data_IF_225724410043
#
_entry.id   IF_225724410043
#
_cell.length_a   1.000
_cell.length_b   1.000
_cell.length_c   1.000
_cell.angle_alpha   90.00
_cell.angle_beta   90.00
_cell.angle_gamma   90.00
#
_symmetry.space_group_name_H-M   'P 1'
#
loop_
_entity.id
_entity.type
_entity.pdbx_description
1 polymer ?
#
# COMPACT_ATOMS: atom_id res chain seq x y z
N UNK A 1 3.64 -9.14 20.83
CA UNK A 1 4.34 -8.74 21.51
C UNK A 1 5.31 -7.11 21.23
N UNK A 2 5.73 -6.74 20.49
CA UNK A 2 6.26 -4.67 20.60
C UNK A 2 5.15 -4.19 20.76
N UNK A 3 3.80 -4.07 19.68
CA UNK A 3 2.95 -3.38 20.03
C UNK A 3 2.50 -3.70 21.89
N UNK A 4 2.23 -5.16 22.46
CA UNK A 4 1.92 -4.63 23.91
C UNK A 4 2.87 -4.33 24.63
N UNK A 5 3.92 -4.23 24.77
CA UNK A 5 5.51 -3.95 24.93
C UNK A 5 5.49 -2.43 25.16
N UNK A 6 4.72 -1.86 24.14
CA UNK A 6 4.62 0.32 23.86
C UNK A 6 3.41 0.55 24.72
N UNK A 7 2.05 -0.35 24.82
CA UNK A 7 1.34 0.14 25.58
C UNK A 7 1.31 -0.08 26.80
N UNK A 8 2.12 -1.28 27.51
CA UNK A 8 2.64 -1.01 28.57
C UNK A 8 3.24 -0.18 29.52
N UNK A 9 4.40 0.66 28.25
CA UNK A 9 5.46 1.55 28.44
C UNK A 9 4.27 2.86 28.36
N UNK A 10 2.81 2.26 28.87
CA UNK A 10 2.31 3.81 28.28
C UNK A 10 1.85 4.93 26.97
N UNK A 11 2.75 3.94 26.00
CA UNK A 11 2.15 4.77 24.85
C UNK A 11 0.52 4.23 24.27
N UNK A 12 0.47 5.73 23.63
CA UNK A 12 -1.33 5.55 22.94
C UNK A 12 -1.12 4.89 21.61
N UNK A 13 -2.50 3.73 21.84
CA UNK A 13 -2.36 2.98 20.69
C UNK A 13 -3.21 4.29 19.46
N UNK A 14 -3.20 4.73 19.75
CA UNK A 14 -3.75 6.06 18.22
C UNK A 14 -2.17 6.70 17.90
N UNK A 15 -1.07 6.40 18.72
CA UNK A 15 -0.07 6.76 18.09
C UNK A 15 0.69 5.98 17.60
N UNK A 16 -0.06 4.65 17.44
CA UNK A 16 1.14 3.58 16.61
C UNK A 16 0.07 3.57 14.98
N UNK A 17 0.89 3.34 13.98
CA UNK A 17 0.83 2.71 13.12
C UNK A 17 1.27 1.87 12.49
N UNK A 18 -0.06 0.53 12.41
CA UNK A 18 0.33 -0.74 12.27
C UNK A 18 -0.16 -1.39 11.35
N UNK A 19 0.98 -1.75 10.14
CA UNK A 19 0.79 -2.16 8.93
C UNK A 19 0.74 -3.59 8.40
N UNK A 20 0.13 -4.43 8.18
CA UNK A 20 0.56 -5.77 7.66
C UNK A 20 -0.60 -6.13 5.72
N UNK A 21 0.00 -7.02 5.49
CA UNK A 21 -0.68 -7.37 4.48
C UNK A 21 -1.90 -7.84 3.76
N UNK A 22 -2.20 -8.80 5.10
CA UNK A 22 -3.69 -9.91 5.27
C UNK A 22 -4.34 -9.12 6.33
N UNK A 23 -6.01 -9.39 5.80
CA UNK A 23 -7.16 -8.62 6.99
C UNK A 23 -7.05 -9.85 8.07
N UNK A 24 -6.77 -11.37 7.46
CA UNK A 24 -6.40 -12.61 8.29
C UNK A 24 -5.48 -11.99 9.69
N UNK A 25 -3.69 -11.72 8.94
CA UNK A 25 -3.03 -11.15 10.05
C UNK A 25 -3.26 -9.93 10.78
N UNK A 26 -4.09 -8.80 10.19
CA UNK A 26 -4.48 -7.82 10.77
C UNK A 26 -5.77 -8.24 12.18
N UNK A 27 -6.41 -9.22 12.15
CA UNK A 27 -7.44 -9.74 12.92
C UNK A 27 -6.53 -10.75 14.12
N UNK A 28 -5.52 -11.34 13.60
CA UNK A 28 -5.06 -12.17 14.83
C UNK A 28 -4.01 -11.62 15.58
N UNK A 29 -3.78 -10.33 15.24
CA UNK A 29 -3.16 -9.68 15.65
C UNK A 29 -3.19 -8.61 16.89
N UNK A 30 -4.58 -8.32 16.24
CA UNK A 30 -6.03 -7.59 17.38
C UNK A 30 -5.71 -8.78 18.06
N UNK A 31 -6.51 -9.84 18.00
CA UNK A 31 -6.53 -10.65 18.71
C UNK A 31 -5.86 -11.05 19.97
N UNK A 32 -4.34 -11.37 19.68
CA UNK A 32 -3.52 -11.97 20.33
C UNK A 32 -3.24 -10.59 21.28
N UNK A 33 -3.11 -8.90 20.62
CA UNK A 33 -3.11 -8.13 21.85
C UNK A 33 -4.39 -8.21 22.75
N UNK A 34 -5.62 -8.20 22.57
CA UNK A 34 -6.65 -8.52 23.51
C UNK A 34 -6.29 -9.67 24.68
N UNK A 35 -5.56 -10.54 23.93
CA UNK A 35 -5.82 -11.77 25.09
C UNK A 35 -4.49 -11.36 26.03
N UNK A 36 -3.34 -10.21 25.57
CA UNK A 36 -2.66 -10.12 26.85
C UNK A 36 -2.93 -9.14 27.63
N UNK A 37 -3.89 -7.79 26.68
CA UNK A 37 -4.78 -6.88 27.86
C UNK A 37 -5.63 -7.28 28.95
N UNK A 38 -6.88 -8.36 28.64
CA UNK A 38 -7.73 -8.83 28.80
C UNK A 38 -9.45 -7.85 27.74
N UNK A 39 -10.19 -8.88 28.12
CA UNK A 39 -11.02 -9.05 26.86
C UNK A 39 -12.19 -7.64 26.61
N UNK A 40 -11.43 -6.94 28.14
CA UNK A 40 -12.69 -5.96 28.24
C UNK A 40 -11.42 -4.63 27.82
N UNK A 41 -10.23 -5.01 27.10
CA UNK A 41 -9.35 -3.61 26.52
C UNK A 41 -9.92 -3.36 25.37
N UNK A 42 -10.35 -1.90 25.05
CA UNK A 42 -11.26 -1.78 23.65
C UNK A 42 -10.36 -1.44 23.07
N UNK A 43 -10.37 -2.43 21.47
CA UNK A 43 -9.14 -1.61 20.46
C UNK A 43 -9.99 -1.05 19.55
N UNK A 44 -9.89 0.22 19.43
CA UNK A 44 -10.54 0.94 18.26
C UNK A 44 -8.96 0.86 17.30
N UNK A 45 -9.24 0.18 16.12
CA UNK A 45 -8.32 -0.13 15.46
C UNK A 45 -8.76 0.98 14.04
N UNK A 46 -8.04 2.35 14.41
CA UNK A 46 -7.67 3.79 13.53
C UNK A 46 -6.72 3.43 12.73
N UNK A 47 -5.69 2.56 12.85
CA UNK A 47 -4.50 2.84 12.05
C UNK A 47 -3.62 1.57 12.37
N UNK A 48 -4.14 0.48 12.25
CA UNK A 48 -3.74 -0.92 12.63
C UNK A 48 -4.87 -1.43 11.46
N UNK A 49 -4.43 -2.30 10.50
CA UNK A 49 -4.82 -2.68 9.61
C UNK A 49 -4.27 -2.90 8.54
N UNK A 50 -4.77 -3.31 7.58
CA UNK A 50 -4.07 -3.25 5.61
C UNK A 50 -3.47 -2.22 5.58
N UNK A 51 -3.02 -2.65 4.81
CA UNK A 51 -2.17 -0.92 3.79
C UNK A 51 -3.29 -0.32 3.53
N UNK A 52 -4.12 -0.77 2.83
CA UNK A 52 -5.52 -0.44 2.13
C UNK A 52 -6.69 0.48 2.89
N UNK A 53 -7.23 -0.74 4.04
CA UNK A 53 -7.91 -0.40 5.03
C UNK A 53 -7.32 0.70 5.69
N UNK A 54 -6.33 0.88 6.24
CA UNK A 54 -5.95 2.45 6.92
C UNK A 54 -5.72 3.54 6.26
N UNK A 55 -5.27 3.31 4.64
CA UNK A 55 -4.95 4.49 4.62
C UNK A 55 -6.42 4.70 3.26
N UNK A 56 -7.48 3.84 3.71
CA UNK A 56 -8.68 3.96 2.81
C UNK A 56 -9.40 5.30 3.73
N UNK A 57 -9.18 4.68 5.44
CA UNK A 57 -9.71 5.56 6.52
C UNK A 57 -9.42 7.06 6.61
N UNK A 58 -8.02 6.57 6.18
CA UNK A 58 -7.44 8.12 6.41
C UNK A 58 -7.56 9.00 4.88
N UNK A 59 -8.08 8.87 3.63
CA UNK A 59 -8.61 9.00 2.78
C UNK A 59 -10.17 9.72 2.47
N UNK A 60 -11.02 9.00 3.19
CA UNK A 60 -12.25 9.55 3.66
C UNK A 60 -12.46 10.47 4.80
N UNK A 61 -11.47 10.82 5.21
CA UNK A 61 -11.19 11.74 6.06
C UNK A 61 -10.56 13.29 5.86
N UNK A 62 -10.01 12.84 4.61
CA UNK A 62 -9.25 14.04 3.53
C UNK A 62 -9.60 13.97 2.36
N UNK A 63 -10.75 13.75 2.04
CA UNK A 63 -11.00 13.32 0.53
C UNK A 63 -11.00 14.48 -0.56
N UNK A 64 -11.89 15.66 0.35
CA UNK A 64 -12.21 16.93 0.06
C UNK A 64 -10.87 17.82 -0.59
N UNK A 65 -9.57 17.27 0.13
CA UNK A 65 -7.81 17.57 -0.36
C UNK A 65 -7.50 17.07 -1.41
N UNK A 66 -7.96 16.13 -2.18
CA UNK A 66 -7.94 15.27 -2.99
C UNK A 66 -8.89 15.14 -4.54
N UNK A 67 -10.14 15.88 -4.38
CA UNK A 67 -11.45 16.40 -4.67
C UNK A 67 -12.41 14.86 -5.40
N UNK A 68 -12.64 14.23 -3.97
CA UNK A 68 -13.24 12.95 -3.66
C UNK A 68 -14.36 13.52 -2.60
N UNK A 69 -15.51 13.23 -2.64
CA UNK A 69 -16.29 13.21 -1.26
C UNK A 69 -16.18 11.90 -0.39
N UNK A 70 -16.15 12.20 0.79
CA UNK A 70 -15.49 10.99 2.29
C UNK A 70 -16.68 9.28 1.86
N UNK A 71 -17.90 9.95 1.04
CA UNK A 71 -18.21 8.51 0.63
C UNK A 71 -18.14 7.75 -0.64
N UNK A 72 -16.97 8.04 -1.65
CA UNK A 72 -16.23 7.52 -2.12
C UNK A 72 -16.28 6.44 -2.54
N UNK A 73 -16.75 5.87 -3.46
CA UNK A 73 -16.70 3.93 -3.70
C UNK A 73 -15.64 3.33 -4.13
N UNK A 74 -15.53 2.02 -3.27
CA UNK A 74 -14.15 1.53 -3.71
C UNK A 74 -14.44 0.46 -4.61
N UNK A 75 -14.14 0.57 -5.77
CA UNK A 75 -14.41 -0.88 -7.15
C UNK A 75 -13.39 -1.49 -6.86
N UNK A 76 -14.18 -3.05 -6.66
CA UNK A 76 -13.60 -4.15 -6.80
C UNK A 76 -12.66 -4.64 -8.02
N UNK A 77 -12.35 -5.88 -8.12
CA UNK A 77 -11.48 -6.23 -9.37
C UNK A 77 -13.14 -6.91 -10.35
N UNK A 78 -13.77 -6.70 -10.20
CA UNK A 78 -14.89 -7.62 -10.60
C UNK A 78 -15.78 -5.77 -11.43
N UNK A 79 -15.87 -4.86 -10.67
CA UNK A 79 -16.23 -3.37 -11.10
C UNK A 79 -15.31 -2.79 -11.95
N UNK A 80 -13.66 -3.00 -11.40
CA UNK A 80 -13.09 -1.97 -12.53
C UNK A 80 -13.16 -2.79 -13.92
N UNK A 81 -12.72 -4.09 -13.79
CA UNK A 81 -12.66 -5.07 -15.25
C UNK A 81 -14.57 -4.30 -15.69
N UNK A 82 -15.23 -4.58 -15.17
CA UNK A 82 -16.65 -4.44 -15.94
C UNK A 82 -16.58 -2.76 -16.56
N UNK A 83 -16.25 -1.63 -15.91
CA UNK A 83 -15.71 -0.53 -16.21
C UNK A 83 -15.04 0.03 -17.31
N UNK A 84 -13.66 -1.16 -17.79
CA UNK A 84 -12.90 -1.19 -18.68
C UNK A 84 -13.21 -2.08 -19.72
N UNK A 85 -14.06 -3.13 -19.51
CA UNK A 85 -15.22 -3.61 -20.76
C UNK A 85 -15.99 -2.81 -21.52
N UNK A 86 -16.72 -1.88 -20.72
CA UNK A 86 -17.80 -0.73 -21.15
C UNK A 86 -16.44 0.37 -22.24
N UNK A 87 -15.52 0.83 -21.63
CA UNK A 87 -14.86 1.90 -22.16
C UNK A 87 -14.21 1.48 -23.15
N UNK A 88 -13.48 -0.02 -23.46
CA UNK A 88 -13.08 -1.00 -24.58
C UNK A 88 -14.47 -0.92 -25.76
N UNK A 89 -15.33 -1.14 -25.08
CA UNK A 89 -16.90 -1.87 -26.66
C UNK A 89 -17.19 0.06 -26.82
N UNK A 90 -16.79 1.01 -25.97
CA UNK A 90 -17.51 2.25 -26.44
C UNK A 90 -16.27 3.00 -27.15
N UNK A 91 -15.09 2.29 -27.06
CA UNK A 91 -13.71 2.60 -28.08
C UNK A 91 -13.85 2.29 -29.21
N UNK A 92 -14.48 1.57 -29.30
CA UNK A 92 -14.69 0.48 -31.13
C UNK A 92 -13.46 -0.72 -31.31
N UNK A 93 -12.64 -1.08 -29.97
CA UNK A 93 -11.69 -1.92 -29.89
C UNK A 93 -11.83 -3.17 -29.44
N UNK A 94 -11.41 -4.08 -30.37
CA UNK A 94 -12.15 -5.59 -29.89
C UNK A 94 -11.44 -5.99 -28.93
N UNK A 95 -12.60 -6.63 -27.89
CA UNK A 95 -12.17 -6.94 -26.45
C UNK A 95 -11.76 -8.37 -26.64
N UNK A 96 -11.43 -9.04 -27.46
CA UNK A 96 -9.95 -9.99 -27.39
C UNK A 96 -9.21 -9.70 -27.72
N UNK A 97 -8.41 -8.11 -28.19
CA UNK A 97 -7.47 -7.48 -28.08
C UNK A 97 -7.11 -7.10 -26.66
N UNK A 98 -7.95 -6.39 -26.82
CA UNK A 98 -8.33 -5.51 -24.90
C UNK A 98 -8.93 -6.54 -23.97
N UNK A 99 -8.64 -7.14 -24.05
CA UNK A 99 -9.19 -8.25 -22.57
C UNK A 99 -9.05 -7.35 -21.11
N UNK A 100 -10.35 -7.57 -20.77
CA UNK A 100 -10.45 -6.00 -19.31
C UNK A 100 -9.29 -6.73 -18.40
N UNK A 101 -9.22 -8.23 -18.30
CA UNK A 101 -8.38 -8.59 -16.89
C UNK A 101 -6.82 -8.37 -17.57
N UNK A 102 -6.14 -8.07 -18.90
CA UNK A 102 -4.64 -7.86 -19.08
C UNK A 102 -4.52 -6.35 -18.99
N UNK A 103 -5.66 -5.74 -19.85
CA UNK A 103 -5.95 -4.07 -19.33
C UNK A 103 -5.44 -3.56 -17.67
N UNK A 104 -6.11 -4.14 -17.18
CA UNK A 104 -6.47 -4.28 -15.62
C UNK A 104 -5.28 -4.30 -15.04
N UNK A 105 -4.74 -5.55 -15.22
CA UNK A 105 -3.60 -5.57 -14.72
C UNK A 105 -2.36 -4.81 -15.64
N UNK A 106 -1.88 -4.39 -16.67
CA UNK A 106 -1.33 -3.03 -17.13
C UNK A 106 -1.67 -1.86 -16.11
N UNK A 107 -2.94 -1.43 -16.52
CA UNK A 107 -3.24 0.09 -15.42
C UNK A 107 -2.56 -0.28 -14.06
N UNK A 108 -2.94 -1.54 -13.35
CA UNK A 108 -2.70 -1.62 -11.67
C UNK A 108 -0.60 -1.66 -12.13
N UNK A 109 -0.41 -2.10 -12.58
CA UNK A 109 1.05 -2.33 -12.47
C UNK A 109 1.79 -0.87 -12.98
N UNK A 110 1.39 0.22 -13.59
CA UNK A 110 1.37 1.69 -13.68
C UNK A 110 1.21 1.90 -12.27
N UNK A 111 -0.12 1.87 -11.95
CA UNK A 111 -0.50 2.19 -10.59
C UNK A 111 0.36 2.55 -9.39
N UNK A 112 1.20 1.11 -9.34
CA UNK A 112 1.62 0.37 -8.23
C UNK A 112 3.32 0.66 -8.32
N UNK A 113 3.75 1.61 -9.69
CA UNK A 113 4.99 2.16 -10.03
C UNK A 113 5.04 4.26 -9.71
N UNK A 114 3.66 4.11 -9.18
CA UNK A 114 3.53 6.12 -9.68
C UNK A 114 3.30 6.25 -10.82
N UNK A 115 3.35 5.47 -11.88
CA UNK A 115 2.94 6.23 -13.70
C UNK A 115 1.27 6.39 -13.87
N UNK A 116 1.34 8.00 -13.58
CA UNK A 116 0.30 8.34 -14.12
C UNK A 116 -0.10 8.48 -15.52
N UNK A 117 -1.73 8.80 -15.57
CA UNK A 117 -2.16 8.75 -17.10
C UNK A 117 -1.09 9.97 -18.26
N UNK A 118 -0.36 11.05 -17.46
CA UNK A 118 0.58 11.55 -18.42
C UNK A 118 1.93 11.19 -18.55
N UNK A 119 2.91 10.40 -17.22
CA UNK A 119 3.73 9.96 -17.76
C UNK A 119 3.54 8.49 -18.51
N UNK A 120 2.91 7.95 -18.33
CA UNK A 120 2.54 6.75 -18.99
C UNK A 120 2.61 7.17 -21.12
N UNK A 121 1.73 8.05 -21.36
CA UNK A 121 1.67 8.41 -22.10
C UNK A 121 2.12 9.34 -22.95
N UNK A 122 3.63 9.54 -22.30
CA UNK A 122 5.07 10.27 -22.60
C UNK A 122 5.93 9.40 -22.99
N UNK A 123 5.73 7.83 -21.82
CA UNK A 123 7.17 7.03 -22.26
C UNK A 123 7.05 6.46 -22.85
N UNK A 124 8.17 6.39 -24.40
CA UNK A 124 8.24 6.19 -25.37
C UNK A 124 8.46 4.23 -24.95
N UNK A 125 8.88 3.94 -24.09
CA UNK A 125 9.15 2.78 -23.57
C UNK A 125 8.41 1.70 -23.40
N UNK A 126 7.37 2.46 -22.67
CA UNK A 126 5.98 1.90 -22.81
C UNK A 126 5.03 1.94 -23.68
N UNK A 127 4.97 3.05 -24.17
CA UNK A 127 4.23 2.79 -25.42
C UNK A 127 4.80 1.81 -27.15
N UNK A 128 5.89 1.49 -26.92
CA UNK A 128 6.82 0.54 -28.04
C UNK A 128 6.41 -0.67 -27.00
N UNK A 129 6.30 -1.22 -26.01
CA UNK A 129 5.88 -2.09 -25.29
C UNK A 129 4.67 -2.40 -25.27
N UNK A 130 3.28 -1.59 -25.89
CA UNK A 130 1.75 -2.16 -26.09
C UNK A 130 1.80 -1.97 -27.68
N UNK A 131 2.58 -1.43 -28.06
CA UNK A 131 2.43 -1.22 -29.54
C UNK A 131 3.06 -3.20 -30.26
N UNK A 132 4.06 -3.72 -29.36
CA UNK A 132 4.68 -4.65 -30.28
C UNK A 132 3.77 -6.15 -29.28
N UNK A 133 2.93 -5.70 -27.91
CA UNK A 133 1.94 -6.67 -27.45
C UNK A 133 0.60 -6.63 -28.31
N UNK A 134 0.36 -5.68 -29.41
CA UNK A 134 -0.87 -5.50 -30.14
C UNK A 134 -2.04 -4.57 -29.47
N UNK A 135 -1.92 -3.82 -28.68
CA UNK A 135 -2.44 -3.00 -27.74
C UNK A 135 -1.97 -1.49 -27.20
N UNK A 136 -1.87 -0.66 -28.75
CA UNK A 136 -1.13 0.96 -28.46
C UNK A 136 -2.20 1.26 -28.36
N UNK A 137 -3.37 1.21 -27.72
CA UNK A 137 -4.66 2.12 -27.47
C UNK A 137 -4.66 2.01 -25.55
N UNK A 138 -3.84 1.34 -24.84
CA UNK A 138 -3.93 1.36 -23.51
C UNK A 138 -3.69 2.61 -22.58
N UNK A 139 -2.72 3.38 -22.98
CA UNK A 139 -2.89 4.69 -22.12
C UNK A 139 -3.98 5.29 -22.91
N UNK A 140 -4.80 5.53 -24.12
CA UNK A 140 -6.02 5.90 -23.73
C UNK A 140 -6.82 5.38 -23.17
N UNK A 141 -6.81 3.89 -22.84
CA UNK A 141 -7.73 3.27 -22.22
C UNK A 141 -7.82 3.85 -20.86
N UNK A 142 -6.42 3.97 -20.29
CA UNK A 142 -5.83 4.03 -18.82
C UNK A 142 -6.85 5.69 -18.50
N UNK A 143 -6.07 6.68 -19.47
CA UNK A 143 -6.97 8.25 -19.01
C UNK A 143 -8.09 7.79 -18.68
N UNK A 144 -9.31 7.29 -19.84
CA UNK A 144 -10.91 7.70 -19.91
C UNK A 144 -11.37 6.60 -18.22
N UNK A 145 -10.26 5.28 -18.24
CA UNK A 145 -10.61 4.33 -16.88
C UNK A 145 -10.36 5.51 -15.94
N UNK A 146 -9.11 6.38 -15.52
CA UNK A 146 -9.26 7.26 -14.39
C UNK A 146 -10.23 8.34 -14.80
N UNK A 147 -10.60 9.04 -15.39
CA UNK A 147 -11.56 9.94 -15.76
C UNK A 147 -12.93 9.24 -15.51
N UNK A 148 -13.51 8.33 -15.71
CA UNK A 148 -14.62 7.83 -15.11
C UNK A 148 -14.52 7.69 -13.74
N UNK A 149 -13.68 7.00 -13.07
CA UNK A 149 -13.98 6.40 -11.80
C UNK A 149 -13.71 7.68 -10.60
N UNK A 150 -12.51 8.88 -11.43
CA UNK A 150 -12.81 10.24 -10.93
C UNK A 150 -15.08 10.75 -10.90
N UNK A 151 -15.41 10.98 -12.09
CA UNK A 151 -16.61 11.20 -12.27
C UNK A 151 -17.44 10.84 -11.11
N UNK A 152 -17.19 8.94 -11.42
CA UNK A 152 -18.30 8.19 -10.82
C UNK A 152 -17.74 8.19 -8.73
N UNK A 153 -17.27 9.44 -8.34
CA UNK A 153 -16.64 9.76 -7.23
C UNK A 153 -16.03 7.91 -6.44
N UNK A 154 -15.33 7.48 -7.45
CA UNK A 154 -14.74 6.18 -7.27
C UNK A 154 -13.54 5.84 -7.12
N UNK A 155 -12.45 4.83 -6.67
CA UNK A 155 -11.50 4.73 -6.29
C UNK A 155 -11.07 3.44 -6.45
N UNK A 156 -10.25 2.61 -7.19
CA UNK A 156 -10.19 1.13 -7.18
C UNK A 156 -9.09 1.14 -5.75
N UNK A 157 -8.92 -0.48 -5.61
CA UNK A 157 -7.64 -0.47 -4.93
C UNK A 157 -6.43 -0.62 -4.97
N UNK A 158 -5.93 -0.05 -6.17
CA UNK A 158 -4.54 0.90 -6.08
C UNK A 158 -4.65 2.42 -6.03
N UNK A 159 -5.73 2.82 -6.35
CA UNK A 159 -6.00 4.04 -5.86
C UNK A 159 -5.47 4.49 -5.25
N UNK A 160 -6.63 4.08 -3.79
CA UNK A 160 -6.02 4.01 -2.00
C UNK A 160 -4.67 4.38 -2.30
N UNK A 161 -3.82 3.96 -2.26
CA UNK A 161 -2.28 3.61 -2.39
C UNK A 161 -2.03 5.26 -3.28
N UNK A 162 -1.87 5.19 -4.31
CA UNK A 162 -2.18 6.06 -4.47
C UNK A 162 -2.36 7.52 -4.89
N UNK A 163 -3.41 7.49 -4.47
CA UNK A 163 -4.11 8.69 -3.82
C UNK A 163 -3.31 9.20 -2.52
N UNK A 164 -3.35 8.38 -1.87
CA UNK A 164 -2.62 8.67 -0.20
C UNK A 164 -1.00 9.15 -0.42
N UNK A 165 -0.68 8.38 -1.14
CA UNK A 165 0.62 8.84 -1.46
C UNK A 165 0.63 10.62 -2.38
N UNK A 166 0.00 10.98 -3.60
CA UNK A 166 -0.56 12.17 -3.78
C UNK A 166 -1.06 13.03 -2.48
N UNK A 167 -1.93 12.76 -2.07
CA UNK A 167 -2.12 13.43 -0.49
C UNK A 167 -1.13 14.01 0.29
N UNK A 168 -0.18 13.27 0.17
CA UNK A 168 1.04 13.63 1.37
C UNK A 168 1.55 14.36 0.65
N UNK A 169 2.07 14.05 -0.41
CA UNK A 169 3.17 14.35 -1.57
C UNK A 169 2.36 16.25 -1.46
N UNK A 170 1.01 16.46 -2.51
CA UNK A 170 0.43 17.71 -2.41
C UNK A 170 -0.11 18.56 -1.02
N UNK A 171 -0.45 17.96 -0.60
CA UNK A 171 -1.15 18.20 0.75
C UNK A 171 0.32 18.10 2.39
N UNK A 172 0.67 19.11 2.31
CA UNK A 172 2.03 18.73 3.63
C UNK A 172 1.50 18.81 4.81
N UNK A 173 0.49 19.77 4.78
CA UNK A 173 -0.20 19.85 6.01
C UNK A 173 -0.63 18.85 6.38
N UNK A 174 -1.44 17.98 5.31
CA UNK A 174 -1.93 16.92 6.16
C UNK A 174 -1.15 15.63 6.36
N UNK A 175 0.51 15.63 5.65
CA UNK A 175 1.11 14.92 5.99
C UNK A 175 2.06 15.10 7.23
N UNK A 176 2.64 16.48 7.55
CA UNK A 176 2.70 17.24 9.08
C UNK A 176 1.49 16.26 10.31
N UNK A 177 0.01 16.47 10.10
CA UNK A 177 -0.60 16.07 10.57
C UNK A 177 -0.50 14.73 10.81
N UNK A 178 -0.51 13.85 10.38
CA UNK A 178 -0.36 12.23 10.20
C UNK A 178 1.23 12.26 10.77
N UNK A 179 2.37 12.72 10.41
CA UNK A 179 3.83 12.60 11.39
C UNK A 179 3.88 12.95 12.97
N UNK A 180 2.94 13.95 13.18
CA UNK A 180 2.70 14.16 14.22
C UNK A 180 2.09 13.35 15.40
N UNK A 181 0.75 13.18 14.56
CA UNK A 181 -0.04 11.56 15.10
C UNK A 181 0.77 10.32 15.22
N UNK A 182 1.50 9.79 14.29
CA UNK A 182 2.62 8.46 14.01
C UNK A 182 3.40 8.97 15.30
N UNK A 183 3.63 8.29 15.84
CA UNK A 183 5.27 7.99 16.97
C UNK A 183 5.91 6.83 16.60
N UNK A 184 5.28 5.50 15.90
CA UNK A 184 5.78 4.64 16.04
C UNK A 184 5.02 4.08 14.67
N UNK A 185 5.86 3.43 13.42
CA UNK A 185 5.68 2.40 12.51
C UNK A 185 5.64 1.42 12.75
N UNK A 186 5.16 0.11 12.59
CA UNK A 186 5.23 -1.28 12.09
C UNK A 186 4.90 -1.37 11.09
N UNK A 187 5.40 -2.93 10.57
CA UNK A 187 5.12 -2.91 9.09
C UNK A 187 5.46 -4.68 9.12
N UNK A 188 4.78 -5.41 8.97
CA UNK A 188 4.77 -6.85 8.96
C UNK A 188 4.65 -7.40 7.41
N UNK A 189 5.36 -8.06 7.30
CA UNK A 189 5.36 -9.08 6.15
C UNK A 189 6.16 -7.84 4.61
N UNK A 190 7.02 -7.21 5.49
CA UNK A 190 7.52 -6.14 4.39
C UNK A 190 8.10 -6.27 3.14
N UNK A 191 8.33 -7.93 2.94
CA UNK A 191 9.17 -8.06 1.49
C UNK A 191 7.88 -8.24 1.01
N UNK A 192 6.45 -8.58 1.31
CA UNK A 192 5.76 -8.51 0.39
C UNK A 192 4.97 -6.76 0.02
N UNK A 193 6.07 -5.64 0.09
CA UNK A 193 5.72 -4.24 0.10
C UNK A 193 5.88 -3.74 -1.23
N UNK A 194 5.05 -2.72 -1.75
CA UNK A 194 5.38 -2.56 -3.47
C UNK A 194 5.73 -1.17 -3.40
N UNK A 195 6.44 -0.72 -4.51
CA UNK A 195 7.01 0.95 -4.20
C UNK A 195 6.17 1.88 -3.99
N UNK A 196 5.11 2.18 -4.21
CA UNK A 196 3.90 2.89 -3.47
C UNK A 196 3.57 2.84 -2.09
N UNK A 197 3.96 1.98 -1.58
CA UNK A 197 3.55 1.42 0.08
C UNK A 197 4.89 1.89 0.96
N UNK A 198 6.23 1.05 -0.10
CA UNK A 198 7.53 2.17 0.57
C UNK A 198 7.53 3.70 0.20
N UNK A 199 6.80 4.31 -0.25
CA UNK A 199 7.29 5.69 -0.98
C UNK A 199 6.06 6.44 0.49
N UNK A 200 4.87 5.85 0.46
CA UNK A 200 4.23 6.26 1.90
C UNK A 200 5.00 6.43 3.34
N UNK A 201 5.35 5.45 3.52
CA UNK A 201 6.03 4.90 4.41
C UNK A 201 7.03 5.76 4.43
N UNK A 202 8.11 5.99 3.58
CA UNK A 202 9.37 7.35 3.68
C UNK A 202 8.95 8.64 4.12
N UNK A 203 7.24 9.07 3.25
CA UNK A 203 7.21 10.33 3.54
C UNK A 203 7.01 10.38 5.05
N UNK A 204 6.51 9.48 5.62
CA UNK A 204 5.62 9.53 7.05
C UNK A 204 6.81 9.46 7.86
N UNK A 205 7.71 8.77 7.78
CA UNK A 205 9.03 8.64 8.46
C UNK A 205 9.71 9.80 8.40
N UNK A 206 9.81 10.82 7.29
CA UNK A 206 10.57 11.92 7.01
C UNK A 206 10.29 13.10 7.74
N UNK A 207 8.57 13.19 8.28
CA UNK A 207 8.20 14.21 8.84
C UNK A 207 7.85 13.72 10.13
N UNK A 208 8.10 12.25 10.66
CA UNK A 208 8.35 11.82 11.95
C UNK A 208 8.73 12.53 13.45
N UNK A 209 8.65 13.13 14.43
CA UNK A 209 9.29 13.66 15.14
C UNK A 209 10.04 12.86 15.93
N UNK A 210 9.84 11.64 16.64
CA UNK A 210 10.52 10.39 16.60
C UNK A 210 10.50 9.18 15.20
N UNK A 211 11.84 8.75 15.09
CA UNK A 211 12.32 8.25 13.50
C UNK A 211 11.69 6.94 14.22
N UNK A 212 10.48 6.21 14.83
CA UNK A 212 10.69 4.82 14.99
C UNK A 212 10.13 4.27 13.90
N UNK A 213 10.57 3.13 13.33
CA UNK A 213 10.00 2.45 12.97
C UNK A 213 10.60 1.12 12.58
N UNK A 214 9.60 -0.48 12.48
CA UNK A 214 10.16 -1.01 12.78
C UNK A 214 9.17 -1.76 11.43
N UNK A 215 10.43 -2.89 11.06
CA UNK A 215 9.63 -4.10 10.09
C UNK A 215 9.94 -5.33 10.38
N UNK A 216 9.00 -5.91 9.95
CA UNK A 216 8.99 -7.64 10.18
C UNK A 216 9.07 -8.10 8.38
N UNK A 217 10.30 -9.44 8.01
CA UNK A 217 9.76 -9.83 7.13
C UNK A 217 10.81 -11.29 6.76
N UNK A 218 10.67 -11.86 5.65
CA UNK A 218 11.98 -12.77 5.56
C UNK A 218 11.77 -12.72 3.72
N UNK A 219 12.89 -12.30 3.37
CA UNK A 219 13.49 -12.18 2.04
C UNK A 219 13.06 -12.98 1.54
N UNK A 220 13.75 -14.73 1.92
CA UNK A 220 13.41 -15.72 1.60
C UNK A 220 11.92 -16.33 0.74
N UNK A 221 11.01 -15.68 1.86
CA UNK A 221 9.23 -15.60 1.56
C UNK A 221 9.17 -14.82 0.55
N UNK A 222 9.79 -13.94 -0.03
CA UNK A 222 9.09 -13.17 -0.82
C UNK A 222 8.74 -13.56 -2.26
N UNK A 223 7.40 -14.07 -2.34
CA UNK A 223 6.31 -14.82 -3.86
C UNK A 223 5.91 -14.16 -4.30
N UNK A 224 5.31 -12.64 -3.67
CA UNK A 224 4.06 -12.09 -4.44
C UNK A 224 5.03 -10.89 -5.90
N UNK A 225 5.69 -11.13 -5.80
CA UNK A 225 6.52 -10.12 -7.16
C UNK A 225 5.25 -10.06 -8.35
N UNK A 226 4.71 -11.20 -8.76
CA UNK A 226 3.34 -10.66 -9.49
C UNK A 226 2.35 -9.63 -9.00
N UNK A 227 2.25 -9.50 -7.97
CA UNK A 227 1.64 -8.30 -7.36
C UNK A 227 2.04 -6.82 -7.00
N UNK A 228 3.12 -7.06 -7.71
CA UNK A 228 4.00 -5.52 -7.26
C UNK A 228 5.02 -5.75 -6.49
N UNK A 229 5.18 -6.48 -5.51
CA UNK A 229 5.85 -7.11 -4.51
C UNK A 229 7.29 -6.57 -4.57
N UNK A 230 8.17 -5.90 -3.99
CA UNK A 230 10.17 -5.56 -4.15
C UNK A 230 10.50 -6.21 -3.46
N UNK A 231 11.15 -7.21 -3.85
CA UNK A 231 12.12 -7.71 -2.84
C UNK A 231 13.34 -6.50 -1.96
N UNK A 232 13.82 -5.69 -3.26
CA UNK A 232 14.71 -4.64 -2.83
C UNK A 232 14.20 -3.50 -1.57
N UNK A 233 12.85 -3.61 -1.37
CA UNK A 233 12.58 -2.64 0.07
C UNK A 233 12.71 -3.60 1.13
N UNK A 234 12.90 -5.03 1.52
CA UNK A 234 13.20 -5.56 2.49
C UNK A 234 15.28 -5.07 2.27
N UNK A 235 15.77 -5.44 1.22
CA UNK A 235 16.66 -5.85 1.01
C UNK A 235 17.18 -4.45 1.41
N UNK A 236 16.68 -3.16 1.16
CA UNK A 236 17.13 -2.10 1.52
C UNK A 236 17.14 -0.73 2.68
N UNK A 237 15.79 -1.88 3.69
CA UNK A 237 15.26 -1.17 4.62
C UNK A 237 16.21 -0.29 5.47
N UNK A 238 17.21 -1.18 5.74
CA UNK A 238 18.42 -0.56 7.05
C UNK A 238 18.68 0.87 6.37
N UNK A 239 19.33 1.15 4.91
CA UNK A 239 19.35 2.67 4.56
C UNK A 239 18.29 3.53 3.96
N UNK A 240 17.43 2.86 4.21
CA UNK A 240 16.32 3.75 3.47
C UNK A 240 15.57 4.07 4.55
N UNK A 241 15.60 3.70 5.87
CA UNK A 241 15.01 4.41 7.19
C UNK A 241 16.27 4.40 8.22
N UNK A 242 17.13 5.14 7.74
CA UNK A 242 18.15 5.03 9.02
C UNK A 242 17.80 5.73 10.45
N UNK A 243 18.63 5.13 11.61
CA UNK A 243 18.44 5.83 12.97
C UNK A 243 18.43 7.10 12.94
N UNK A 244 17.99 7.84 14.37
CA UNK A 244 18.25 9.58 14.28
C UNK A 244 19.76 9.92 14.38
N UNK A 245 20.74 9.33 14.90
CA UNK A 245 21.93 9.02 15.32
C UNK A 245 23.16 9.30 13.50
N UNK A 246 21.78 8.81 12.44
CA UNK A 246 22.36 8.91 11.44
C UNK A 246 22.85 7.12 10.81
N UNK A 247 23.24 6.44 11.92
CA UNK A 247 23.58 4.68 11.46
C UNK A 247 22.27 4.30 10.88
N UNK A 248 22.71 3.08 10.63
CA UNK A 248 21.70 1.93 9.62
C UNK A 248 20.75 1.94 10.83
N UNK A 249 19.75 1.04 10.60
CA UNK A 249 18.69 0.85 11.47
C UNK A 249 19.24 -0.56 12.25
N UNK A 250 18.89 -0.93 13.16
CA UNK A 250 19.04 -2.24 14.56
C UNK A 250 18.61 -3.13 13.33
N UNK A 251 19.39 -4.15 13.10
CA UNK A 251 18.87 -5.92 12.39
C UNK A 251 18.81 -6.90 13.27
N UNK A 252 17.82 -7.44 13.85
CA UNK A 252 17.73 -8.78 13.85
C UNK A 252 17.34 -9.72 13.46
N UNK A 253 17.76 -11.32 13.93
CA UNK A 253 17.85 -12.11 13.38
C UNK A 253 16.87 -13.55 13.85
N UNK A 254 15.69 -13.67 13.69
CA UNK A 254 15.22 -14.64 14.26
C UNK A 254 15.16 -15.95 13.50
N UNK A 255 16.59 -16.52 14.45
CA UNK A 255 17.28 -18.04 13.36
C UNK A 255 16.33 -19.15 13.91
N UNK A 256 15.59 -19.10 14.92
CA UNK A 256 14.95 -20.39 15.24
C UNK A 256 13.24 -20.41 14.54
N UNK A 257 13.45 -21.53 13.80
CA UNK A 257 12.10 -22.06 12.83
C UNK A 257 11.52 -22.90 14.40
N UNK A 258 10.19 -22.51 14.09
CA UNK A 258 8.89 -22.60 14.85
C UNK A 258 7.91 -23.27 14.54
N UNK A 259 8.08 -23.35 12.95
CA UNK A 259 7.15 -24.03 11.71
C UNK A 259 7.28 -25.39 11.27
N UNK A 260 8.55 -25.45 11.02
CA UNK A 260 9.05 -26.75 10.52
C UNK A 260 9.51 -27.74 11.35
N UNK A 261 9.76 -29.32 11.21
CA UNK A 261 10.63 -30.28 11.51
C UNK A 261 12.27 -29.41 11.34
N UNK A 262 12.74 -29.94 12.20
CA UNK A 262 14.00 -29.84 11.42
C UNK A 262 14.61 -31.00 10.16
N UNK A 263 14.13 -32.01 10.18
CA UNK A 263 13.69 -32.33 8.57
C UNK A 263 13.74 -31.44 7.20
N UNK A 264 12.77 -31.17 7.69
CA UNK A 264 12.50 -30.24 6.52
C UNK A 264 13.35 -28.66 6.63
N UNK A 265 14.12 -28.45 7.66
CA UNK A 265 14.86 -27.36 7.14
C UNK A 265 16.15 -27.23 6.66
N UNK A 266 17.08 -28.60 7.26
CA UNK A 266 17.77 -29.18 6.94
C UNK A 266 18.11 -29.39 5.29
#
# INVERSE_FOLDING_TARGET
YKIAYLLSQGKDLYSLLVLTFTNKAAREMVERIRKMFGETFYIRQKYMGTFHSVFARILRVESDKIGFTSDFTIYDEADSRSLLKSIVKEMGLSEKTYKPAVVHARISMAKNQLIGVDSYESDSDILSQNKRAGMPEIAKIYREYVQRCKLANAMDFDDLLVYTYRLFVERNDVLKKYGKIFKYIMVDEYQDTNYVQKKILTLLYNVMEEKAICAVGDDSQSIYSFRGANIDNILSFTRDFPAENGNYARLFKLEQNYRSTQTIVE
#
